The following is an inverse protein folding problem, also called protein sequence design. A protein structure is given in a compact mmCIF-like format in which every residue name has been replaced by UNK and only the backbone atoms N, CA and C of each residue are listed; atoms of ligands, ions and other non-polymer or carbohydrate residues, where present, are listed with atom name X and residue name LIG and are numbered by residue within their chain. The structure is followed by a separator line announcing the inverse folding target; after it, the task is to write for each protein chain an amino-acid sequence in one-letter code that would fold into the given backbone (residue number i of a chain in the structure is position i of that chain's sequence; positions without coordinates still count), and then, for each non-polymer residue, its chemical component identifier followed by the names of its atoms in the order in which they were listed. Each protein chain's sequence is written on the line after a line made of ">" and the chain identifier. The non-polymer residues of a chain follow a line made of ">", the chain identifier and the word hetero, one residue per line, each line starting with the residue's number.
data_IF_594765743856
#
_entry.id   IF_594765743856
#
_cell.length_a   1.000
_cell.length_b   1.000
_cell.length_c   1.000
_cell.angle_alpha   90.00
_cell.angle_beta   90.00
_cell.angle_gamma   90.00
#
_symmetry.space_group_name_H-M   'P 1'
#
loop_
_entity.id
_entity.type
_entity.pdbx_description
1 polymer ?
#
# COMPACT_ATOMS: atom_id res chain seq x y z
N UNK A 1 -5.19 13.45 -21.37
CA UNK A 1 -4.73 15.25 -20.78
C UNK A 1 -4.04 14.73 -19.37
N UNK A 2 -2.49 14.86 -19.16
CA UNK A 2 -1.96 14.65 -18.15
C UNK A 2 -1.69 15.97 -17.97
N UNK A 3 -2.28 16.20 -17.10
CA UNK A 3 -1.88 17.65 -16.26
C UNK A 3 -0.44 17.78 -15.48
N UNK A 4 0.21 18.53 -15.54
CA UNK A 4 1.63 19.19 -15.41
C UNK A 4 1.47 19.14 -13.98
N UNK A 5 2.09 18.60 -13.06
CA UNK A 5 2.40 19.02 -11.51
C UNK A 5 3.69 20.04 -11.43
N UNK A 6 3.30 21.28 -11.78
CA UNK A 6 4.16 22.40 -11.46
C UNK A 6 4.60 22.27 -10.14
N UNK A 7 6.38 22.37 -9.91
CA UNK A 7 6.57 23.59 -9.39
C UNK A 7 7.19 22.95 -7.53
N UNK A 8 8.07 22.26 -7.63
CA UNK A 8 9.36 22.31 -6.03
C UNK A 8 10.66 22.36 -6.25
N UNK A 9 10.61 23.59 -6.40
CA UNK A 9 12.57 23.75 -6.94
C UNK A 9 12.72 24.10 -4.94
N UNK A 10 13.73 23.20 -4.70
CA UNK A 10 14.48 22.94 -3.35
C UNK A 10 15.44 23.32 -3.38
N UNK A 11 16.07 24.82 -3.31
CA UNK A 11 17.74 25.21 -3.10
C UNK A 11 18.29 24.67 -1.72
N UNK A 12 19.38 24.00 -1.94
CA UNK A 12 20.42 23.81 -0.96
C UNK A 12 21.13 23.95 -1.90
N UNK A 13 22.13 25.22 -0.79
CA UNK A 13 23.75 24.99 -1.05
C UNK A 13 24.30 24.71 -2.63
N UNK A 14 25.11 25.63 -3.33
CA UNK A 14 26.14 25.84 -4.36
C UNK A 14 25.83 24.24 -5.44
N UNK A 15 25.58 23.93 -6.48
CA UNK A 15 25.83 23.14 -7.02
C UNK A 15 24.10 23.25 -8.30
N UNK A 16 23.82 23.93 -8.66
CA UNK A 16 22.70 23.62 -9.75
C UNK A 16 22.91 22.19 -10.76
N UNK A 17 22.38 20.96 -9.31
CA UNK A 17 21.57 19.47 -9.82
C UNK A 17 20.46 19.82 -9.80
N UNK A 18 19.99 20.42 -11.14
CA UNK A 18 18.36 19.85 -11.47
C UNK A 18 18.49 18.43 -12.01
N UNK A 19 18.30 17.59 -11.23
CA UNK A 19 17.31 16.67 -11.27
C UNK A 19 15.78 16.37 -11.26
N UNK A 20 15.57 16.88 -11.71
CA UNK A 20 13.94 17.19 -11.80
C UNK A 20 13.43 15.21 -11.92
N UNK A 21 13.08 14.89 -11.15
CA UNK A 21 12.64 13.35 -10.51
C UNK A 21 11.80 12.97 -12.16
N UNK A 22 11.79 13.54 -13.02
CA UNK A 22 11.28 12.91 -14.78
C UNK A 22 11.70 13.49 -15.25
N UNK A 23 12.71 13.57 -15.58
CA UNK A 23 13.78 13.86 -16.91
C UNK A 23 13.72 12.89 -17.82
N UNK A 24 13.40 11.97 -17.39
CA UNK A 24 14.13 10.80 -18.35
C UNK A 24 12.81 9.22 -17.88
N UNK A 25 11.82 9.20 -18.66
CA UNK A 25 10.73 7.90 -18.22
C UNK A 25 11.03 7.26 -19.24
N UNK A 26 10.86 5.77 -18.63
CA UNK A 26 11.17 3.93 -19.25
C UNK A 26 9.94 3.48 -19.29
N UNK A 27 9.26 2.99 -19.95
CA UNK A 27 8.48 1.70 -19.90
C UNK A 27 8.29 0.45 -20.51
N UNK A 28 8.69 -0.71 -20.10
CA UNK A 28 9.37 -1.61 -20.49
C UNK A 28 8.06 -3.42 -20.32
N UNK A 29 8.08 -3.26 -21.95
CA UNK A 29 6.86 -3.79 -22.00
C UNK A 29 7.22 -5.34 -22.32
N UNK A 30 7.60 -6.74 -21.95
CA UNK A 30 8.22 -8.11 -22.74
C UNK A 30 6.91 -8.55 -23.11
N UNK A 31 5.92 -8.44 -22.61
CA UNK A 31 4.81 -8.58 -23.48
C UNK A 31 3.35 -7.97 -23.69
N UNK A 32 2.09 -8.13 -24.51
CA UNK A 32 1.39 -6.61 -25.07
C UNK A 32 0.78 -6.76 -23.52
N UNK A 33 0.72 -5.48 -23.17
CA UNK A 33 0.26 -5.11 -21.65
C UNK A 33 -1.22 -4.65 -21.94
N UNK A 34 -2.29 -5.47 -20.65
CA UNK A 34 -3.66 -4.69 -20.73
C UNK A 34 -4.07 -3.79 -20.17
N UNK A 35 -3.16 -3.57 -18.92
CA UNK A 35 -3.55 -1.90 -18.34
C UNK A 35 -2.22 -1.51 -17.92
N UNK A 36 -1.69 -0.09 -18.61
CA UNK A 36 -2.44 0.17 -19.90
C UNK A 36 -2.37 -0.80 -21.56
N UNK A 37 -3.27 -0.61 -22.18
CA UNK A 37 -3.40 -1.38 -23.84
C UNK A 37 -1.94 -0.89 -24.23
N UNK A 38 -0.93 -1.67 -24.22
CA UNK A 38 0.37 -1.01 -25.24
C UNK A 38 1.00 -2.15 -25.66
N UNK A 39 1.51 -2.27 -26.95
CA UNK A 39 2.14 -3.45 -27.54
C UNK A 39 3.35 -3.54 -26.99
N UNK A 40 3.92 -5.07 -26.43
CA UNK A 40 5.09 -5.32 -26.21
C UNK A 40 6.29 -4.17 -27.30
N UNK A 41 7.35 -3.41 -26.36
CA UNK A 41 8.04 -3.30 -26.86
C UNK A 41 8.94 -2.36 -25.52
N UNK A 42 10.24 -1.31 -25.87
CA UNK A 42 10.88 -0.65 -24.86
C UNK A 42 10.06 0.79 -25.13
N UNK A 43 9.70 1.33 -24.29
CA UNK A 43 9.62 3.20 -24.83
C UNK A 43 10.17 4.08 -23.70
N UNK A 44 10.92 4.64 -24.06
CA UNK A 44 12.18 5.71 -23.40
C UNK A 44 11.70 6.97 -24.28
N UNK A 45 11.62 7.61 -23.16
CA UNK A 45 11.02 9.56 -22.85
C UNK A 45 11.84 9.99 -22.59
N UNK A 46 12.10 11.01 -23.43
CA UNK A 46 13.04 11.96 -22.63
C UNK A 46 12.63 13.30 -22.69
N UNK A 47 12.51 14.50 -21.69
CA UNK A 47 11.95 15.41 -21.27
C UNK A 47 12.78 16.67 -21.59
N UNK A 48 12.54 17.08 -22.79
CA UNK A 48 13.12 18.25 -23.47
C UNK A 48 12.34 19.70 -23.32
N UNK A 49 12.73 20.48 -22.20
CA UNK A 49 12.22 21.62 -21.78
C UNK A 49 9.77 20.99 -22.04
N UNK A 50 9.44 21.68 -22.18
CA UNK A 50 7.68 21.26 -22.18
C UNK A 50 7.39 20.00 -23.26
N UNK A 51 8.65 19.40 -24.22
CA UNK A 51 8.14 18.50 -25.18
C UNK A 51 8.61 17.15 -24.31
N UNK A 52 8.25 16.35 -24.78
CA UNK A 52 8.73 14.56 -24.48
C UNK A 52 9.37 14.22 -25.90
N UNK A 53 10.67 13.38 -26.24
CA UNK A 53 11.42 13.25 -27.53
C UNK A 53 11.38 11.75 -27.09
N UNK A 54 11.17 10.64 -28.10
CA UNK A 54 11.42 9.18 -27.63
C UNK A 54 13.25 9.16 -28.14
N UNK A 55 13.92 8.18 -27.70
CA UNK A 55 14.78 8.06 -27.47
C UNK A 55 15.61 6.40 -27.29
N UNK A 56 16.41 6.45 -28.43
CA UNK A 56 16.59 5.08 -28.08
C UNK A 56 17.15 4.34 -27.31
N UNK A 57 18.22 4.69 -26.74
CA UNK A 57 18.77 4.21 -25.54
C UNK A 57 19.50 5.33 -24.75
N UNK A 58 19.38 4.11 -23.54
CA UNK A 58 20.23 5.10 -22.16
C UNK A 58 21.01 4.61 -21.71
N UNK A 59 22.13 5.48 -21.04
CA UNK A 59 23.16 5.19 -20.13
C UNK A 59 22.69 3.98 -19.51
N UNK A 60 23.39 2.48 -18.91
CA UNK A 60 22.99 1.44 -18.13
C UNK A 60 22.20 2.30 -16.50
N UNK A 61 23.06 2.96 -15.94
CA UNK A 61 22.11 3.40 -15.24
C UNK A 61 20.95 4.35 -14.77
N UNK A 62 20.76 4.77 -16.05
CA UNK A 62 19.87 5.98 -16.28
C UNK A 62 18.53 4.75 -16.82
N UNK A 63 19.12 3.77 -17.00
CA UNK A 63 17.98 2.95 -17.71
C UNK A 63 17.11 1.75 -16.55
N UNK A 64 18.38 1.75 -15.99
CA UNK A 64 17.92 0.75 -14.09
C UNK A 64 16.99 1.57 -13.24
N UNK A 65 16.98 3.02 -13.77
CA UNK A 65 16.30 3.84 -12.89
C UNK A 65 14.99 4.63 -13.15
N UNK A 66 14.83 4.68 -14.61
CA UNK A 66 14.34 4.72 -15.54
C UNK A 66 12.97 3.40 -15.63
N UNK A 67 13.32 2.17 -15.36
CA UNK A 67 12.73 0.65 -15.15
C UNK A 67 11.74 0.91 -14.04
N UNK A 68 12.85 1.10 -12.49
CA UNK A 68 12.18 1.19 -11.52
C UNK A 68 10.90 2.53 -11.20
N UNK A 69 11.18 3.69 -11.77
CA UNK A 69 10.42 4.72 -11.78
C UNK A 69 8.87 4.26 -12.70
N UNK A 70 9.26 3.60 -13.72
CA UNK A 70 8.29 3.43 -14.74
C UNK A 70 7.14 2.27 -14.12
N UNK A 71 7.77 1.38 -13.44
CA UNK A 71 6.42 0.44 -12.20
C UNK A 71 6.07 1.06 -11.36
N UNK A 72 7.07 2.46 -10.66
CA UNK A 72 6.29 3.15 -9.28
C UNK A 72 5.44 4.18 -10.29
N UNK A 73 5.21 4.87 -11.14
CA UNK A 73 4.19 5.52 -12.06
C UNK A 73 3.09 4.68 -11.78
N UNK A 74 3.56 3.48 -12.31
CA UNK A 74 1.97 2.66 -12.43
C UNK A 74 1.33 2.33 -11.26
N UNK A 75 2.03 1.99 -10.28
CA UNK A 75 1.10 1.88 -8.60
C UNK A 75 0.58 3.63 -8.42
N UNK A 76 1.55 4.59 -8.59
CA UNK A 76 0.97 6.17 -8.41
C UNK A 76 -0.35 5.81 -9.38
N UNK A 77 -0.76 5.98 -10.22
CA UNK A 77 -1.72 5.98 -11.24
C UNK A 77 -2.94 5.09 -10.34
N UNK A 78 -2.40 3.80 -9.91
CA UNK A 78 -3.52 3.20 -8.92
C UNK A 78 -4.11 3.59 -7.96
N UNK A 79 -2.95 4.19 -6.96
CA UNK A 79 -3.19 5.07 -5.60
C UNK A 79 -4.05 6.22 -5.90
N UNK A 80 -3.49 6.97 -7.08
CA UNK A 80 -4.78 8.03 -7.24
C UNK A 80 -5.68 7.70 -7.60
N UNK A 81 -6.41 6.67 -8.38
CA UNK A 81 -7.67 6.17 -8.75
C UNK A 81 -8.32 5.65 -7.62
N UNK A 82 -7.63 5.04 -6.65
CA UNK A 82 -8.09 4.83 -4.90
C UNK A 82 -8.42 5.86 -4.38
N UNK A 83 -8.19 7.20 -4.53
CA UNK A 83 -7.96 8.72 -4.00
C UNK A 83 -7.20 8.73 -2.89
N UNK A 84 -5.86 7.96 -3.08
CA UNK A 84 -4.46 8.45 -2.54
C UNK A 84 -4.25 10.00 -3.44
N UNK A 85 -3.84 11.19 -2.65
CA UNK A 85 -3.00 11.87 -3.04
C UNK A 85 -2.04 12.51 -2.64
N UNK A 86 -1.43 12.72 -3.99
CA UNK A 86 0.26 13.24 -3.77
C UNK A 86 0.68 13.67 -2.85
N UNK A 87 1.75 13.69 -2.15
CA UNK A 87 2.10 14.83 -0.96
C UNK A 87 1.68 14.77 0.18
N UNK A 88 0.51 14.32 0.27
CA UNK A 88 -0.12 14.26 1.45
C UNK A 88 -0.71 12.22 1.96
N UNK A 89 0.40 11.92 2.74
CA UNK A 89 0.65 11.02 3.29
C UNK A 89 1.87 10.05 4.19
N UNK A 90 1.65 8.90 4.25
CA UNK A 90 3.29 8.26 4.70
C UNK A 90 3.02 6.54 3.72
N UNK A 91 4.34 6.67 2.82
CA UNK A 91 4.47 6.00 2.11
C UNK A 91 4.91 4.33 2.81
N UNK A 92 4.42 3.84 3.25
CA UNK A 92 4.43 2.99 3.94
C UNK A 92 5.53 1.36 3.43
N UNK A 93 6.57 0.88 3.39
CA UNK A 93 7.28 -0.15 2.33
C UNK A 93 7.33 -1.62 3.35
N UNK A 94 6.88 -2.69 2.34
CA UNK A 94 7.00 -3.74 2.89
C UNK A 94 7.44 -4.73 2.17
N UNK A 95 8.08 -6.07 2.57
CA UNK A 95 8.61 -7.42 2.25
C UNK A 95 9.97 -6.88 1.85
N UNK A 96 10.84 -7.81 1.25
CA UNK A 96 12.57 -8.05 1.34
C UNK A 96 12.90 -6.77 0.47
N UNK A 97 12.58 -6.16 -0.65
CA UNK A 97 12.90 -5.27 -1.51
C UNK A 97 12.89 -3.81 -0.51
N UNK A 98 12.01 -3.74 0.42
CA UNK A 98 11.99 -2.24 1.42
C UNK A 98 13.44 -2.20 1.99
N UNK A 99 14.29 -2.91 2.50
CA UNK A 99 15.32 -2.90 3.09
C UNK A 99 16.21 -1.59 1.75
N UNK A 100 16.23 -1.88 0.63
CA UNK A 100 16.92 -1.44 -0.16
C UNK A 100 17.04 0.67 -0.01
N UNK A 101 17.95 1.06 0.12
CA UNK A 101 17.95 2.91 0.69
C UNK A 101 17.41 3.10 -0.90
N UNK A 102 17.71 2.70 -1.61
CA UNK A 102 17.75 3.47 -3.36
C UNK A 102 16.72 3.36 -3.48
N UNK A 103 16.06 1.84 -3.31
CA UNK A 103 14.35 1.80 -4.27
C UNK A 103 13.42 2.64 -2.50
N UNK A 104 14.04 2.63 -1.45
CA UNK A 104 13.32 4.00 -0.70
C UNK A 104 12.99 5.62 -1.51
N UNK A 105 14.39 5.85 -1.69
CA UNK A 105 14.49 7.07 -2.37
C UNK A 105 13.60 7.14 -3.62
N UNK A 106 13.56 6.07 -4.82
CA UNK A 106 13.21 6.64 -5.75
C UNK A 106 11.64 6.61 -5.65
N UNK A 107 11.05 5.73 -4.73
CA UNK A 107 9.54 5.66 -4.51
C UNK A 107 8.96 7.37 -3.75
N UNK A 108 9.79 7.55 -2.64
CA UNK A 108 9.89 9.11 -2.18
C UNK A 108 9.61 9.74 -3.47
N UNK A 109 10.68 9.89 -4.06
CA UNK A 109 10.34 10.74 -5.81
C UNK A 109 9.45 10.66 -6.29
N UNK A 110 8.58 9.67 -6.75
CA UNK A 110 8.01 9.34 -7.75
C UNK A 110 6.58 9.89 -6.31
N UNK A 111 6.22 9.03 -5.21
CA UNK A 111 5.17 9.43 -4.73
C UNK A 111 5.13 10.68 -4.11
N UNK A 112 6.41 11.83 -4.16
CA UNK A 112 5.99 13.02 -3.06
C UNK A 112 5.77 12.61 -1.93
N UNK A 113 6.07 11.64 -1.33
CA UNK A 113 5.96 11.13 0.19
C UNK A 113 6.94 10.80 1.15
N UNK A 114 7.28 10.58 2.64
CA UNK A 114 8.24 10.38 2.93
C UNK A 114 7.84 8.53 2.96
N UNK A 115 8.91 7.66 2.91
CA UNK A 115 9.23 6.31 2.70
C UNK A 115 9.24 5.59 4.41
N UNK A 116 8.73 4.99 4.96
CA UNK A 116 8.61 3.91 6.15
C UNK A 116 8.88 2.88 5.78
N UNK A 117 9.87 2.33 6.48
CA UNK A 117 9.92 1.01 6.14
C UNK A 117 9.68 -0.26 7.44
N UNK A 118 8.10 -1.14 7.75
CA UNK A 118 7.97 -1.91 8.71
C UNK A 118 9.28 -2.70 8.98
N UNK A 119 9.73 -2.56 10.17
CA UNK A 119 10.84 -3.75 11.01
C UNK A 119 9.70 -4.70 11.37
N UNK A 120 9.59 -5.78 10.47
CA UNK A 120 8.85 -6.82 10.17
C UNK A 120 9.11 -7.77 9.22
N UNK A 121 10.24 -8.43 9.58
CA UNK A 121 9.88 -9.49 8.58
C UNK A 121 8.78 -10.47 8.40
N UNK A 122 9.22 -11.01 7.23
CA UNK A 122 7.93 -11.94 6.67
C UNK A 122 6.25 -11.06 7.11
N UNK A 123 6.09 -9.69 6.41
CA UNK A 123 4.71 -9.17 7.06
C UNK A 123 3.79 -9.86 6.72
N UNK A 124 3.79 -10.51 5.35
CA UNK A 124 2.24 -11.39 4.60
C UNK A 124 2.50 -12.72 5.95
N UNK A 125 3.26 -13.12 6.01
CA UNK A 125 3.56 -14.40 6.76
C UNK A 125 2.62 -14.11 8.34
N UNK A 126 3.45 -12.68 8.93
CA UNK A 126 2.72 -12.04 10.28
C UNK A 126 0.80 -11.32 9.94
N UNK A 127 0.50 -11.44 8.76
CA UNK A 127 -0.89 -11.21 8.12
C UNK A 127 -1.67 -12.63 8.39
N UNK A 128 -1.03 -13.26 7.68
CA UNK A 128 -2.20 -14.74 7.73
C UNK A 128 -2.13 -15.16 9.37
N UNK A 129 -1.03 -15.35 10.18
CA UNK A 129 -0.99 -15.59 11.54
C UNK A 129 -1.99 -14.45 12.12
N UNK A 130 -2.38 -12.87 12.03
CA UNK A 130 -3.08 -12.47 12.44
C UNK A 130 -4.86 -12.71 11.94
N UNK A 131 -4.68 -13.21 10.88
CA UNK A 131 -6.25 -13.49 10.25
C UNK A 131 -6.62 -14.70 10.82
N UNK A 132 -5.50 -15.87 10.96
CA UNK A 132 -5.96 -16.85 11.82
C UNK A 132 -6.24 -17.10 13.34
N UNK A 133 -5.67 -16.36 14.00
CA UNK A 133 -6.35 -16.16 15.77
C UNK A 133 -7.12 -14.98 15.45
N UNK A 134 -7.61 -14.38 14.43
CA UNK A 134 -9.38 -13.69 14.61
C UNK A 134 -9.87 -14.42 14.18
N UNK A 135 -9.45 -15.36 13.52
CA UNK A 135 -10.31 -16.66 12.88
C UNK A 135 -11.25 -17.23 14.39
N UNK A 136 -10.33 -17.34 14.95
CA UNK A 136 -10.46 -18.28 16.05
C UNK A 136 -11.07 -17.82 17.22
N UNK A 137 -10.68 -16.70 17.26
CA UNK A 137 -11.29 -15.63 18.39
C UNK A 137 -12.70 -15.60 18.34
N UNK A 138 -13.31 -15.11 17.05
CA UNK A 138 -14.54 -15.53 16.79
C UNK A 138 -15.48 -16.59 16.85
N UNK A 139 -14.82 -17.84 16.76
CA UNK A 139 -15.14 -18.93 16.96
C UNK A 139 -14.99 -19.49 18.28
N UNK A 140 -13.98 -18.68 19.17
CA UNK A 140 -14.08 -18.96 20.39
C UNK A 140 -15.36 -18.07 20.94
N UNK A 141 -15.93 -16.92 20.94
CA UNK A 141 -16.80 -16.19 21.57
C UNK A 141 -18.26 -17.08 20.69
N UNK A 142 -18.34 -17.60 19.70
CA UNK A 142 -20.04 -18.03 19.43
C UNK A 142 -19.77 -19.27 20.13
N UNK A 143 -18.99 -20.15 20.26
CA UNK A 143 -19.07 -21.66 21.42
C UNK A 143 -19.32 -21.05 22.23
N UNK A 144 -18.80 -20.26 23.23
CA UNK A 144 -18.66 -19.65 24.42
C UNK A 144 -20.45 -19.41 24.62
N UNK A 145 -20.80 -18.38 23.94
CA UNK A 145 -21.98 -17.58 23.78
C UNK A 145 -23.44 -19.02 23.43
N UNK A 146 -23.06 -19.99 22.82
CA UNK A 146 -24.15 -21.14 22.52
C UNK A 146 -24.13 -21.54 23.33
N UNK A 147 -23.05 -22.15 24.18
CA UNK A 147 -22.91 -23.17 25.40
C UNK A 147 -23.25 -22.21 26.64
N UNK A 148 -23.08 -21.01 27.12
CA UNK A 148 -23.80 -20.20 28.11
C UNK A 148 -25.30 -19.66 27.50
N UNK A 149 -25.68 -20.31 26.70
CA UNK A 149 -27.15 -20.22 26.13
C UNK A 149 -28.12 -21.54 26.62
N UNK A 150 -27.29 -22.64 25.89
CA UNK A 150 -27.95 -23.91 26.41
C UNK A 150 -27.63 -23.48 28.31
N UNK A 151 -26.57 -23.88 28.80
CA UNK A 151 -26.43 -24.03 30.31
C UNK A 151 -27.91 -22.85 30.88
N UNK A 152 -27.87 -22.03 30.58
CA UNK A 152 -28.97 -21.14 30.98
C UNK A 152 -30.32 -21.85 31.04
N UNK A 153 -30.45 -21.89 29.73
CA UNK A 153 -32.03 -22.92 29.63
C UNK A 153 -32.32 -24.28 29.97
N UNK A 154 -31.33 -24.51 30.47
CA UNK A 154 -30.96 -26.12 31.22
C UNK A 154 -31.31 -25.52 32.32
N UNK A 155 -30.96 -24.46 33.16
CA UNK A 155 -31.08 -24.09 34.50
C UNK A 155 -32.74 -23.47 34.57
N UNK A 156 -33.42 -23.26 33.37
CA UNK A 156 -34.54 -22.26 33.57
C UNK A 156 -35.81 -23.58 33.73
N UNK A 157 -35.33 -24.75 32.94
CA UNK A 157 -36.39 -25.92 33.18
C UNK A 157 -35.69 -26.91 34.04
N UNK A 158 -34.66 -26.70 34.85
CA UNK A 158 -34.73 -27.37 36.09
C UNK A 158 -35.51 -26.51 37.00
N UNK A 159 -35.84 -25.67 37.18
CA UNK A 159 -36.94 -24.07 37.69
C UNK A 159 -35.61 -23.71 38.62
N UNK A 160 -34.07 -23.89 38.39
CA UNK A 160 -33.60 -23.36 39.27
C UNK A 160 -33.15 -21.53 39.50
N UNK A 161 -33.58 -20.97 38.29
CA UNK A 161 -33.98 -19.60 38.08
C UNK A 161 -34.96 -19.24 37.11
N UNK A 162 -35.60 -17.97 37.16
CA UNK A 162 -36.88 -17.72 35.99
C UNK A 162 -35.87 -16.79 34.99
N UNK A 163 -37.60 -17.21 34.36
CA UNK A 163 -36.80 -16.98 33.05
C UNK A 163 -36.99 -15.06 32.64
N UNK A 164 -37.27 -14.28 33.36
CA UNK A 164 -37.16 -13.22 33.59
C UNK A 164 -35.66 -12.15 33.88
N UNK A 165 -34.91 -12.88 34.74
CA UNK A 165 -33.50 -12.77 35.16
C UNK A 165 -32.74 -12.94 33.59
N UNK A 166 -32.85 -13.27 32.37
CA UNK A 166 -32.00 -12.66 31.79
C UNK A 166 -30.60 -12.24 31.75
N UNK A 167 -29.42 -12.74 32.18
CA UNK A 167 -28.28 -12.27 32.07
C UNK A 167 -28.42 -10.68 30.68
N UNK A 168 -27.95 -9.46 31.28
CA UNK A 168 -27.81 -8.50 30.21
C UNK A 168 -26.51 -9.30 29.21
N UNK A 169 -26.63 -9.15 27.73
CA UNK A 169 -24.88 -9.34 26.93
C UNK A 169 -23.82 -8.55 27.21
N UNK A 170 -23.24 -9.10 28.10
CA UNK A 170 -21.94 -8.37 28.25
C UNK A 170 -20.81 -8.35 27.03
N UNK A 171 -21.26 -7.50 26.53
CA UNK A 171 -20.27 -7.36 24.91
C UNK A 171 -18.95 -6.60 25.78
N UNK A 172 -18.05 -7.35 26.00
CA UNK A 172 -16.81 -6.77 26.06
C UNK A 172 -16.14 -6.22 25.21
N UNK A 173 -16.51 -4.56 24.78
CA UNK A 173 -16.12 -3.72 23.83
C UNK A 173 -14.58 -4.15 23.50
N UNK A 174 -14.03 -4.07 22.47
CA UNK A 174 -12.84 -4.01 21.95
C UNK A 174 -12.50 -2.34 21.56
N UNK A 175 -12.16 -2.28 22.10
CA UNK A 175 -11.45 -0.55 21.22
C UNK A 175 -10.73 -1.10 20.53
N UNK A 176 -10.96 -0.36 19.40
CA UNK A 176 -9.61 0.31 18.06
C UNK A 176 -10.40 0.82 16.90
N UNK A 177 -9.91 2.20 16.76
CA UNK A 177 -9.86 2.63 16.00
C UNK A 177 -8.62 2.88 15.35
N UNK A 178 -8.68 2.83 14.34
CA UNK A 178 -7.81 3.16 13.04
C UNK A 178 -7.97 2.85 11.62
N UNK A 179 -8.67 3.27 10.56
CA UNK A 179 -8.58 2.82 9.47
C UNK A 179 -7.14 3.06 8.81
N UNK A 180 -6.49 2.05 8.06
CA UNK A 180 -5.52 2.09 7.52
C UNK A 180 -5.98 1.12 6.46
N UNK A 181 -5.69 1.78 5.15
CA UNK A 181 -5.12 1.00 4.10
C UNK A 181 -3.70 0.70 3.84
N UNK A 182 -3.51 -0.31 3.95
CA UNK A 182 -2.11 -1.01 3.40
C UNK A 182 -2.48 -1.58 1.99
N UNK A 183 -1.45 -0.63 1.01
CA UNK A 183 -1.63 -1.15 -0.53
C UNK A 183 -0.23 -2.07 -0.77
N UNK A 184 -0.12 -3.14 -1.28
CA UNK A 184 0.82 -4.14 -1.56
C UNK A 184 1.99 -3.54 -2.31
#
# INVERSE_FOLDING_TARGET
>A
MFSVLEGANATIGGGVVSVTSLDVTGLYFDEDEIAPRVKRGDFRYQKDGNSYSIVEEFAPETEARALLEGQSLLKLMYAKTMGCTTGRGRLFLTGGASTNPDLQRILSDVFAMDTYVLNVPDSAALGGAMLARYGNFIQFITTTCESTAENWVSRVEAGEISAETRPKRRLTRPMAHSERVSLF
#
